data_IF_612228003771
#
_entry.id   IF_612228003771
#
_cell.length_a   1.000
_cell.length_b   1.000
_cell.length_c   1.000
_cell.angle_alpha   90.00
_cell.angle_beta   90.00
_cell.angle_gamma   90.00
#
_symmetry.space_group_name_H-M   'P 1'
#
loop_
_entity.id
_entity.type
_entity.pdbx_description
1 polymer ?
#
# COMPACT_ATOMS: atom_id res chain seq x y z
N UNK A 1 29.88 16.30 35.13
CA UNK A 1 29.61 16.23 33.86
C UNK A 1 28.61 15.87 32.75
N UNK A 2 27.99 16.88 32.38
CA UNK A 2 26.94 15.93 31.20
C UNK A 2 28.11 15.56 29.82
N UNK A 3 28.93 14.93 29.60
CA UNK A 3 29.38 14.51 28.29
C UNK A 3 28.13 15.48 27.16
N UNK A 4 28.28 16.56 26.68
CA UNK A 4 27.51 16.82 25.66
C UNK A 4 27.60 15.45 24.20
N UNK A 5 26.73 14.96 24.68
CA UNK A 5 27.04 13.94 22.95
C UNK A 5 26.81 14.51 21.82
N UNK A 6 27.55 14.75 21.17
CA UNK A 6 27.38 15.27 19.55
C UNK A 6 25.72 14.42 19.28
N UNK A 7 24.75 15.22 18.86
CA UNK A 7 24.05 14.82 17.92
C UNK A 7 24.29 14.17 16.25
N UNK A 8 23.89 13.29 16.23
CA UNK A 8 24.57 12.29 14.97
C UNK A 8 23.76 13.27 13.86
N UNK A 9 24.07 13.20 13.08
CA UNK A 9 24.27 13.65 11.77
C UNK A 9 22.94 13.37 10.66
N UNK A 10 21.83 13.62 10.22
CA UNK A 10 20.48 12.89 9.97
C UNK A 10 20.85 13.85 8.26
N UNK A 11 21.09 13.07 7.48
CA UNK A 11 20.67 13.23 5.66
C UNK A 11 19.29 13.03 5.76
N UNK A 12 18.35 13.39 4.88
CA UNK A 12 17.14 13.29 4.75
C UNK A 12 16.93 13.40 2.75
N UNK A 13 16.77 11.97 2.06
CA UNK A 13 16.94 11.72 0.72
C UNK A 13 15.67 11.40 0.59
N UNK A 14 14.85 12.50 -0.30
CA UNK A 14 13.01 11.82 -1.12
C UNK A 14 13.00 12.74 -2.20
N UNK A 15 12.27 12.74 -2.55
CA UNK A 15 11.43 13.62 -3.80
C UNK A 15 11.54 14.83 -3.16
N UNK A 16 11.50 15.63 -3.90
CA UNK A 16 11.58 17.49 -3.71
C UNK A 16 10.52 17.86 -3.28
N UNK A 17 9.39 17.25 -3.55
CA UNK A 17 7.56 17.78 -3.45
C UNK A 17 7.75 17.35 -2.23
N UNK A 18 7.99 16.45 -2.06
CA UNK A 18 7.47 15.46 -0.26
C UNK A 18 7.65 16.34 1.02
N UNK A 19 8.88 16.56 1.31
CA UNK A 19 9.46 17.37 2.80
C UNK A 19 7.83 18.24 3.38
N UNK A 20 7.00 18.71 2.39
CA UNK A 20 5.99 19.71 2.97
C UNK A 20 5.04 19.22 3.30
N UNK A 21 4.61 17.97 2.52
CA UNK A 21 3.71 16.89 2.90
C UNK A 21 4.38 16.04 4.20
N UNK A 22 5.50 15.63 4.38
CA UNK A 22 5.92 14.90 5.59
C UNK A 22 6.16 14.98 6.53
N UNK A 23 6.28 16.92 6.75
CA UNK A 23 7.00 17.61 7.57
C UNK A 23 6.22 18.59 8.30
N UNK A 24 6.03 18.87 9.00
CA UNK A 24 5.10 20.33 9.68
C UNK A 24 6.39 20.91 10.67
N UNK A 25 5.60 22.13 11.71
CA UNK A 25 6.58 22.48 12.64
C UNK A 25 6.68 21.38 13.70
N UNK A 26 6.01 20.87 14.13
CA UNK A 26 6.20 19.29 15.03
C UNK A 26 7.15 18.33 14.11
N UNK A 27 7.17 18.07 13.64
CA UNK A 27 8.32 17.44 13.45
C UNK A 27 9.47 17.64 13.07
N UNK A 28 9.89 18.92 11.88
CA UNK A 28 11.08 19.83 12.30
C UNK A 28 11.64 19.78 13.98
N UNK A 29 10.65 20.16 14.72
CA UNK A 29 11.12 20.46 16.18
C UNK A 29 11.71 18.76 16.88
N UNK A 30 10.92 17.88 16.81
CA UNK A 30 11.32 16.68 16.93
C UNK A 30 12.86 16.40 16.23
N UNK A 31 12.80 16.54 15.02
CA UNK A 31 14.36 16.16 14.16
C UNK A 31 15.55 16.80 15.12
N UNK A 32 15.39 18.61 15.01
CA UNK A 32 16.15 19.30 15.47
C UNK A 32 16.47 19.05 16.81
N UNK A 33 15.36 18.65 17.76
CA UNK A 33 16.14 18.66 18.63
C UNK A 33 16.97 17.48 19.54
N UNK A 34 17.13 16.51 18.11
CA UNK A 34 17.61 15.02 18.27
C UNK A 34 18.77 15.15 17.23
N UNK A 35 18.99 15.05 16.64
CA UNK A 35 19.53 15.37 14.99
C UNK A 35 20.43 16.52 14.85
N UNK A 36 21.46 16.70 14.22
CA UNK A 36 22.11 17.60 12.92
C UNK A 36 21.59 17.64 12.08
N UNK A 37 20.45 18.50 11.63
CA UNK A 37 20.48 17.96 9.76
C UNK A 37 21.37 18.63 9.17
N UNK A 38 21.55 17.36 7.76
CA UNK A 38 22.54 18.29 6.92
C UNK A 38 22.20 19.12 5.51
N UNK A 39 22.50 19.83 5.85
CA UNK A 39 21.91 21.18 4.94
C UNK A 39 21.96 20.77 3.84
N UNK A 40 21.11 21.19 2.78
CA UNK A 40 20.93 20.90 1.07
C UNK A 40 19.65 19.90 1.04
N UNK A 41 18.58 19.64 1.90
CA UNK A 41 18.01 18.59 1.63
C UNK A 41 16.87 19.22 1.21
N UNK A 42 15.96 18.39 0.10
CA UNK A 42 15.90 17.00 0.46
C UNK A 42 17.42 16.62 -0.55
N UNK A 43 18.02 15.40 -0.57
CA UNK A 43 18.72 15.03 -1.23
C UNK A 43 18.42 14.35 -2.25
N UNK A 44 18.56 13.93 -3.62
CA UNK A 44 18.10 13.53 -4.68
C UNK A 44 19.16 12.48 -5.34
N UNK A 45 20.00 12.93 -5.33
CA UNK A 45 21.40 12.10 -5.84
C UNK A 45 22.50 12.19 -5.38
N UNK A 46 23.03 10.77 -4.83
CA UNK A 46 24.40 10.82 -3.72
C UNK A 46 25.50 10.78 -5.11
N UNK A 47 25.40 10.78 -6.53
CA UNK A 47 26.52 10.79 -7.15
C UNK A 47 27.51 12.09 -7.48
N UNK A 48 26.38 13.00 -7.21
CA UNK A 48 26.85 14.39 -7.08
C UNK A 48 27.51 14.53 -5.96
N UNK A 49 28.55 15.75 -6.42
CA UNK A 49 29.54 16.32 -5.21
C UNK A 49 29.60 16.52 -3.87
N UNK A 50 28.13 17.14 -4.14
CA UNK A 50 27.37 17.60 -2.59
C UNK A 50 26.61 16.33 -1.73
N UNK A 51 25.93 15.37 -3.23
CA UNK A 51 25.58 14.24 -2.51
C UNK A 51 26.16 13.19 -1.69
N UNK A 52 27.25 12.93 -2.16
CA UNK A 52 28.24 12.55 -1.52
C UNK A 52 29.02 12.98 -0.71
N UNK A 53 29.19 14.04 -0.47
CA UNK A 53 29.54 14.62 0.58
C UNK A 53 28.97 14.52 2.17
N UNK A 54 27.33 14.68 1.97
CA UNK A 54 26.52 14.44 2.37
C UNK A 54 26.07 13.01 3.45
N UNK A 55 26.18 12.10 2.07
CA UNK A 55 25.91 10.54 2.57
C UNK A 55 27.78 10.61 3.22
N UNK A 56 28.21 10.86 2.95
CA UNK A 56 29.85 10.19 3.62
C UNK A 56 29.59 10.91 5.48
N UNK A 57 28.92 12.09 5.31
CA UNK A 57 28.52 12.57 7.00
C UNK A 57 27.55 11.74 7.46
N UNK A 58 27.20 11.44 7.02
CA UNK A 58 25.14 10.65 7.51
C UNK A 58 25.69 9.61 8.69
N UNK A 59 25.07 9.74 9.60
CA UNK A 59 24.87 8.67 10.57
C UNK A 59 23.87 7.65 10.74
N UNK A 60 22.27 8.75 10.19
CA UNK A 60 21.23 8.40 9.78
C UNK A 60 20.83 8.76 8.49
N UNK A 61 20.08 8.29 7.94
CA UNK A 61 19.28 8.29 6.74
C UNK A 61 18.32 7.87 6.80
N UNK A 62 17.15 9.67 6.21
CA UNK A 62 15.82 9.52 6.63
C UNK A 62 15.36 9.86 5.39
N UNK A 63 14.84 8.28 4.86
CA UNK A 63 14.60 8.06 3.38
C UNK A 63 13.18 8.05 2.81
N UNK A 64 12.05 8.44 2.21
CA UNK A 64 11.13 8.07 1.23
C UNK A 64 11.11 7.71 -0.27
N UNK A 65 9.81 7.83 -0.91
CA UNK A 65 10.11 7.55 -2.39
C UNK A 65 10.77 8.73 -2.85
N UNK A 66 11.88 8.39 -3.92
CA UNK A 66 12.59 9.30 -4.62
C UNK A 66 14.12 9.17 -3.85
N UNK A 67 14.34 8.21 -2.65
CA UNK A 67 15.93 8.20 -2.23
C UNK A 67 16.88 6.83 -3.31
N UNK A 68 17.52 7.81 -3.87
CA UNK A 68 18.73 6.61 -4.41
C UNK A 68 18.86 5.36 -3.88
N UNK A 69 19.16 4.69 -4.42
CA UNK A 69 19.53 2.78 -3.91
C UNK A 69 21.08 3.10 -3.33
N UNK A 70 20.67 2.62 -2.38
CA UNK A 70 21.96 2.25 -1.34
C UNK A 70 22.80 1.00 -1.73
N UNK A 71 23.40 1.47 -3.24
CA UNK A 71 24.75 0.35 -3.46
C UNK A 71 25.62 -0.10 -2.77
N UNK A 72 26.49 -0.96 -2.83
CA UNK A 72 27.92 -1.25 -2.82
C UNK A 72 28.85 -0.33 -2.56
N UNK A 73 28.76 0.45 -3.85
CA UNK A 73 29.73 1.79 -4.17
C UNK A 73 29.22 2.96 -3.63
N UNK A 74 27.94 3.41 -3.10
CA UNK A 74 27.37 4.28 -2.24
C UNK A 74 27.60 3.80 -0.97
N UNK A 75 27.26 2.35 -0.51
CA UNK A 75 27.94 2.24 0.92
C UNK A 75 29.39 2.48 1.43
N UNK A 76 30.12 1.84 0.29
CA UNK A 76 31.53 2.13 0.88
C UNK A 76 32.15 4.07 0.88
N UNK A 77 30.92 4.58 0.47
CA UNK A 77 31.36 6.49 0.41
C UNK A 77 30.45 6.61 1.84
N UNK A 78 29.47 5.99 2.62
CA UNK A 78 28.55 6.16 3.62
C UNK A 78 29.24 5.40 5.04
N UNK A 79 30.95 5.45 5.52
CA UNK A 79 31.19 4.46 6.49
C UNK A 79 30.90 4.93 7.67
N UNK A 80 29.84 6.27 7.88
CA UNK A 80 29.26 6.63 9.27
C UNK A 80 27.76 5.86 9.61
N UNK A 81 27.05 5.91 8.62
CA UNK A 81 25.77 5.57 8.24
C UNK A 81 25.46 3.98 8.91
N UNK A 82 24.34 4.53 10.36
CA UNK A 82 23.89 3.33 11.18
C UNK A 82 22.41 3.29 11.00
N UNK A 83 21.79 4.07 10.24
CA UNK A 83 19.90 3.60 10.36
C UNK A 83 20.13 4.21 8.99
N UNK A 84 18.76 3.41 8.36
CA UNK A 84 17.71 3.56 7.29
C UNK A 84 16.64 4.01 7.66
N UNK A 85 15.81 4.62 8.05
CA UNK A 85 14.49 5.20 8.78
C UNK A 85 13.93 5.24 7.17
N UNK A 86 13.25 4.40 6.58
CA UNK A 86 11.66 4.56 5.48
C UNK A 86 11.03 5.20 5.92
N UNK A 87 10.46 6.21 5.59
CA UNK A 87 8.94 6.84 5.92
C UNK A 87 8.07 6.39 4.36
N UNK A 88 8.43 5.19 4.24
CA UNK A 88 7.31 4.67 3.41
C UNK A 88 7.33 3.09 3.54
N UNK A 89 6.74 2.14 2.81
CA UNK A 89 6.66 0.80 3.10
C UNK A 89 7.62 0.00 2.89
N UNK A 90 7.90 -0.19 1.41
CA UNK A 90 8.46 -1.10 0.46
C UNK A 90 10.39 -0.40 0.79
N UNK A 91 11.59 -0.95 1.38
CA UNK A 91 12.81 -0.74 1.16
C UNK A 91 13.50 -1.44 -0.21
N UNK A 92 12.79 -2.38 -0.87
CA UNK A 92 13.33 -2.97 -2.02
C UNK A 92 14.63 -1.83 -3.17
N UNK A 93 13.38 -0.62 -3.33
CA UNK A 93 14.74 0.16 -4.25
C UNK A 93 15.56 1.10 -3.27
N UNK A 94 15.47 1.20 -2.39
CA UNK A 94 16.16 2.17 -1.83
C UNK A 94 18.02 0.51 -0.91
N UNK A 95 17.14 0.00 -0.35
CA UNK A 95 17.92 -1.31 0.42
C UNK A 95 18.11 -3.00 -0.84
N UNK A 96 18.43 -2.73 -1.53
CA UNK A 96 18.85 -3.78 -2.87
C UNK A 96 19.70 -4.77 -1.82
N UNK A 97 19.48 -6.33 -3.23
CA UNK A 97 20.00 -7.72 -2.24
C UNK A 97 21.62 -7.15 -1.99
N UNK A 98 22.22 -6.81 -2.59
CA UNK A 98 23.73 -6.13 -2.23
C UNK A 98 24.06 -5.27 -0.61
N UNK A 99 22.71 -4.52 -0.10
CA UNK A 99 22.73 -3.77 0.59
C UNK A 99 22.93 -4.86 2.33
N UNK A 100 21.94 -6.00 1.55
CA UNK A 100 22.38 -6.83 3.17
C UNK A 100 22.87 -7.67 3.38
N UNK A 101 24.25 -7.83 2.53
CA UNK A 101 25.21 -8.61 1.82
C UNK A 101 26.29 -7.64 2.37
N UNK A 102 26.12 -6.37 2.55
CA UNK A 102 27.59 -5.83 2.66
C UNK A 102 27.50 -4.67 3.99
N UNK A 103 25.97 -4.57 4.72
CA UNK A 103 25.78 -3.91 5.86
C UNK A 103 25.15 -4.59 6.92
N UNK A 104 25.37 -3.82 8.36
CA UNK A 104 24.75 -3.94 9.30
C UNK A 104 23.41 -3.04 10.10
N UNK A 105 23.63 -1.74 8.63
CA UNK A 105 22.65 -0.52 9.33
C UNK A 105 21.37 -1.25 9.62
N UNK A 106 20.83 -0.60 10.67
CA UNK A 106 19.35 -1.02 11.25
C UNK A 106 18.12 0.38 10.49
N UNK A 107 17.60 -1.24 9.45
CA UNK A 107 16.53 -0.87 8.71
C UNK A 107 15.43 -0.46 9.66
N UNK A 108 14.57 0.27 9.62
CA UNK A 108 13.45 0.35 9.53
C UNK A 108 12.51 1.01 8.71
N UNK A 109 11.35 0.73 8.73
CA UNK A 109 9.83 1.10 7.69
C UNK A 109 9.14 2.27 8.37
N UNK A 110 7.99 2.56 7.65
CA UNK A 110 6.56 3.00 7.99
C UNK A 110 5.39 2.28 7.64
N UNK A 111 6.00 0.74 7.18
CA UNK A 111 4.34 0.03 5.95
C UNK A 111 3.61 0.21 7.41
N UNK A 112 3.65 -0.02 8.54
CA UNK A 112 2.58 0.23 9.34
C UNK A 112 1.12 1.20 9.01
N UNK A 113 1.88 2.06 8.97
CA UNK A 113 1.55 3.58 9.07
C UNK A 113 0.95 3.33 7.63
N UNK A 114 1.14 3.19 6.72
CA UNK A 114 0.89 3.17 4.90
C UNK A 114 -0.08 2.14 5.05
N UNK A 115 -0.20 1.11 5.56
CA UNK A 115 -1.16 0.17 5.73
C UNK A 115 -2.67 0.75 6.19
N UNK A 116 -3.03 1.47 7.15
CA UNK A 116 -3.72 2.00 7.38
C UNK A 116 -5.06 2.93 6.75
N UNK A 117 -4.47 3.72 5.39
CA UNK A 117 -4.72 4.67 4.68
C UNK A 117 -5.35 3.59 3.18
N UNK A 118 -4.55 2.52 3.26
CA UNK A 118 -4.96 1.50 2.06
C UNK A 118 -5.96 0.56 2.63
N UNK A 119 -6.29 0.67 4.02
CA UNK A 119 -6.94 -0.44 4.54
C UNK A 119 -8.46 0.38 4.51
N UNK A 120 -8.76 1.50 5.20
CA UNK A 120 -9.59 2.20 4.82
C UNK A 120 -10.58 2.91 3.73
N UNK A 121 -9.10 3.46 2.15
CA UNK A 121 -9.53 3.25 1.47
C UNK A 121 -10.44 1.76 0.39
N UNK A 122 -9.71 0.69 0.83
CA UNK A 122 -10.29 -0.40 0.87
C UNK A 122 -12.04 -1.10 1.13
N UNK A 123 -11.84 -1.16 2.33
CA UNK A 123 -12.91 -0.74 3.04
C UNK A 123 -14.19 0.31 2.44
N UNK A 124 -13.89 1.25 2.16
CA UNK A 124 -14.60 2.28 1.90
C UNK A 124 -14.84 2.00 0.36
N UNK A 125 -14.21 1.37 -0.41
CA UNK A 125 -14.18 0.94 -1.89
C UNK A 125 -15.61 -0.46 -2.02
N UNK A 126 -15.06 -1.65 -1.08
CA UNK A 126 -16.45 -2.43 -1.05
C UNK A 126 -17.36 -1.91 -0.58
N UNK A 127 -17.92 -1.02 0.22
CA UNK A 127 -19.14 -0.23 0.23
C UNK A 127 -19.43 0.56 -0.42
N UNK A 128 -18.70 1.27 -1.39
CA UNK A 128 -19.51 2.26 -2.04
C UNK A 128 -19.55 0.88 -3.69
N UNK A 129 -18.98 0.09 -4.16
CA UNK A 129 -18.96 -0.89 -4.69
C UNK A 129 -20.04 -1.61 -4.30
N UNK A 130 -20.18 -2.07 -3.25
CA UNK A 130 -21.70 -2.93 -3.23
C UNK A 130 -22.91 -2.01 -3.10
N UNK A 131 -22.74 -0.66 -3.54
CA UNK A 131 -24.12 -0.09 -3.39
C UNK A 131 -24.18 0.57 -5.24
N UNK A 132 -22.91 0.46 -5.62
CA UNK A 132 -22.59 0.77 -7.22
C UNK A 132 -23.11 2.25 -7.26
N UNK A 133 -22.49 2.95 -6.55
CA UNK A 133 -22.25 4.49 -6.33
C UNK A 133 -21.80 5.02 -7.44
N UNK A 134 -20.43 4.47 -7.73
CA UNK A 134 -19.75 4.96 -9.29
C UNK A 134 -20.72 5.02 -10.57
N UNK A 135 -21.29 3.97 -10.84
CA UNK A 135 -22.28 4.20 -11.89
C UNK A 135 -23.42 4.36 -11.78
N UNK A 136 -24.25 4.68 -10.84
CA UNK A 136 -25.61 5.15 -10.47
C UNK A 136 -25.06 6.52 -10.15
N UNK A 137 -24.06 6.96 -9.87
CA UNK A 137 -23.94 8.54 -10.11
C UNK A 137 -23.62 9.11 -11.47
N UNK A 138 -22.70 8.28 -12.39
CA UNK A 138 -22.83 8.77 -13.59
C UNK A 138 -24.29 8.54 -14.76
N UNK A 139 -25.07 7.56 -14.45
CA UNK A 139 -25.96 7.54 -15.15
C UNK A 139 -27.16 8.34 -14.39
N UNK A 140 -27.39 8.94 -12.80
CA UNK A 140 -28.09 10.39 -12.33
C UNK A 140 -28.25 11.32 -13.27
N UNK A 141 -26.41 11.72 -13.36
CA UNK A 141 -25.73 13.16 -14.17
C UNK A 141 -26.00 12.98 -15.57
N UNK A 142 -26.21 12.09 -16.18
CA UNK A 142 -26.43 11.78 -17.72
C UNK A 142 -28.27 11.96 -17.62
N UNK A 143 -28.73 11.27 -16.74
CA UNK A 143 -30.18 11.26 -16.84
C UNK A 143 -31.40 12.94 -16.36
N UNK A 144 -30.21 13.47 -15.42
CA UNK A 144 -31.04 14.97 -15.43
C UNK A 144 -32.21 14.69 -14.53
N UNK A 145 -32.49 14.15 -13.29
CA UNK A 145 -33.64 14.35 -12.87
C UNK A 145 -35.09 13.51 -12.88
N UNK A 146 -34.84 12.38 -14.34
CA UNK A 146 -35.64 11.74 -14.17
C UNK A 146 -35.96 10.37 -13.35
N UNK A 147 -34.67 10.19 -12.56
CA UNK A 147 -34.61 9.80 -11.27
C UNK A 147 -34.88 8.07 -11.59
N UNK A 148 -33.79 7.89 -10.85
CA UNK A 148 -33.58 5.99 -10.35
C UNK A 148 -34.94 5.48 -9.24
N UNK A 149 -35.02 6.74 -8.64
CA UNK A 149 -35.87 6.97 -7.86
C UNK A 149 -37.68 6.31 -7.88
N UNK A 150 -37.82 6.27 -9.09
CA UNK A 150 -39.43 5.39 -9.61
C UNK A 150 -39.52 4.14 -9.95
N UNK A 151 -38.71 3.88 -10.83
CA UNK A 151 -39.15 2.59 -11.81
C UNK A 151 -37.73 1.46 -11.54
N UNK A 152 -36.80 1.83 -10.92
CA UNK A 152 -35.33 1.13 -11.32
C UNK A 152 -35.11 0.53 -9.80
N UNK A 153 -36.26 0.93 -8.67
CA UNK A 153 -35.79 0.02 -7.68
C UNK A 153 -36.38 -1.30 -7.25
N UNK A 154 -37.13 -1.76 -8.24
CA UNK A 154 -37.25 -3.46 -7.89
C UNK A 154 -36.06 -4.77 -8.31
N UNK A 155 -36.29 -5.24 -9.68
CA UNK A 155 -35.55 -6.11 -9.97
C UNK A 155 -34.02 -5.81 -10.55
N UNK A 156 -34.02 -4.57 -11.14
CA UNK A 156 -32.42 -4.65 -11.48
C UNK A 156 -31.46 -3.51 -10.59
N UNK A 157 -31.98 -3.56 -9.33
CA UNK A 157 -31.10 -3.39 -7.89
C UNK A 157 -31.26 -4.22 -7.29
N UNK A 158 -31.39 -5.39 -7.52
CA UNK A 158 -32.06 -6.46 -6.05
C UNK A 158 -30.30 -6.83 -5.96
N UNK A 159 -29.03 -6.90 -6.75
CA UNK A 159 -27.90 -7.32 -6.64
C UNK A 159 -27.08 -6.18 -5.64
N UNK A 160 -27.96 -5.29 -5.53
CA UNK A 160 -27.07 -4.13 -4.64
C UNK A 160 -27.40 -4.30 -3.11
N UNK A 161 -26.36 -3.47 -2.39
CA UNK A 161 -26.47 -3.64 -1.15
C UNK A 161 -25.04 -4.18 -0.33
N UNK A 162 -25.04 -3.97 1.09
CA UNK A 162 -23.87 -4.89 2.23
C UNK A 162 -24.07 -5.87 3.34
N UNK A 163 -25.63 -5.75 3.31
CA UNK A 163 -26.54 -6.26 4.23
C UNK A 163 -25.93 -8.23 3.53
N UNK A 164 -25.42 -8.32 4.65
CA UNK A 164 -24.98 -10.04 4.49
C UNK A 164 -24.28 -10.62 3.57
N UNK A 165 -23.25 -9.15 2.98
CA UNK A 165 -22.28 -9.37 1.81
C UNK A 165 -21.27 -10.36 1.92
N UNK A 166 -21.52 -11.60 0.99
CA UNK A 166 -20.07 -12.05 1.07
C UNK A 166 -18.14 -11.93 0.68
N UNK A 167 -17.80 -10.93 1.25
CA UNK A 167 -16.64 -11.04 0.88
C UNK A 167 -15.33 -11.95 1.02
N UNK A 168 -14.84 -11.64 0.06
CA UNK A 168 -13.07 -12.64 0.16
C UNK A 168 -12.30 -12.06 0.29
N UNK A 169 -11.39 -12.44 0.75
CA UNK A 169 -10.14 -11.62 1.38
C UNK A 169 -8.65 -12.46 0.70
N UNK A 170 -7.86 -12.19 -0.19
CA UNK A 170 -6.96 -12.77 -1.08
C UNK A 170 -5.66 -12.16 -0.53
N UNK A 171 -4.97 -13.01 0.78
CA UNK A 171 -3.73 -12.13 1.24
C UNK A 171 -4.02 -11.99 2.47
N UNK A 172 -3.54 -12.85 3.76
CA UNK A 172 -3.68 -12.15 5.28
C UNK A 172 -2.28 -11.19 5.41
N UNK A 173 -2.33 -10.31 4.32
CA UNK A 173 -1.11 -9.13 4.91
C UNK A 173 -1.57 -8.02 6.02
N UNK A 174 -0.63 -6.97 6.21
CA UNK A 174 -0.35 -5.83 7.33
C UNK A 174 -2.45 -5.53 6.68
N UNK A 175 -2.37 -5.25 5.32
CA UNK A 175 -3.58 -4.36 4.95
C UNK A 175 -4.58 -5.53 4.86
N UNK A 176 -4.92 -6.40 4.47
CA UNK A 176 -5.66 -7.75 4.86
C UNK A 176 -6.42 -7.85 5.93
N UNK A 177 -5.31 -7.61 7.32
CA UNK A 177 -5.91 -8.11 8.40
C UNK A 177 -7.06 -6.84 8.91
N UNK A 178 -6.58 -5.16 8.82
CA UNK A 178 -6.96 -4.44 8.80
C UNK A 178 -8.41 -4.16 8.33
N UNK A 179 -8.38 -4.72 6.90
CA UNK A 179 -9.10 -4.87 6.09
C UNK A 179 -10.85 -5.94 6.97
N UNK A 180 -10.10 -6.99 7.01
CA UNK A 180 -11.20 -8.32 7.74
C UNK A 180 -11.65 -7.26 9.06
N UNK A 181 -10.35 -6.78 9.83
CA UNK A 181 -11.21 -6.23 10.85
C UNK A 181 -11.97 -5.26 11.25
N UNK A 182 -11.79 -4.22 10.30
CA UNK A 182 -12.98 -3.00 9.49
C UNK A 182 -14.43 -3.85 9.36
N UNK A 183 -14.44 -4.72 8.58
CA UNK A 183 -15.51 -5.56 7.50
C UNK A 183 -15.90 -6.18 9.18
N UNK A 184 -15.43 -6.70 10.17
CA UNK A 184 -16.19 -7.43 10.85
C UNK A 184 -16.67 -6.80 11.71
N UNK A 185 -16.59 -5.04 12.14
CA UNK A 185 -17.60 -4.41 12.75
C UNK A 185 -19.37 -4.42 11.80
N UNK A 186 -19.27 -4.82 11.02
CA UNK A 186 -20.49 -4.76 10.38
C UNK A 186 -21.06 -6.16 9.97
N UNK A 187 -22.16 -6.27 9.11
CA UNK A 187 -22.87 -7.17 8.93
C UNK A 187 -22.51 -8.06 7.75
N UNK A 188 -20.90 -7.96 7.11
CA UNK A 188 -20.61 -8.80 6.17
C UNK A 188 -20.21 -10.63 6.44
N UNK A 189 -20.33 -11.67 6.00
CA UNK A 189 -19.80 -12.83 5.43
C UNK A 189 -18.35 -12.43 5.27
N UNK A 190 -17.12 -13.13 5.86
CA UNK A 190 -15.31 -12.81 5.37
C UNK A 190 -15.20 -14.25 5.32
N UNK A 191 -14.79 -14.26 4.21
CA UNK A 191 -13.60 -15.84 3.93
C UNK A 191 -12.04 -14.65 3.95
N UNK A 192 -11.55 -15.78 4.13
CA UNK A 192 -10.17 -15.69 3.37
C UNK A 192 -9.12 -16.82 2.93
N UNK A 193 -8.68 -16.11 2.03
CA UNK A 193 -7.10 -16.98 1.44
C UNK A 193 -5.84 -16.59 1.98
N UNK A 194 -5.19 -17.26 2.57
CA UNK A 194 -3.62 -17.11 2.87
C UNK A 194 -3.12 -18.48 3.19
N UNK A 195 -1.72 -19.05 2.61
CA UNK A 195 -1.53 -19.85 2.75
C UNK A 195 -1.29 -20.02 3.96
N UNK A 196 -0.23 -18.82 4.54
CA UNK A 196 0.40 -18.80 5.88
C UNK A 196 -0.61 -18.31 6.99
N UNK A 197 -1.38 -18.19 7.11
CA UNK A 197 -2.50 -17.94 8.29
C UNK A 197 -3.19 -19.19 8.71
N UNK A 198 -3.37 -19.33 10.24
CA UNK A 198 -4.23 -20.56 10.31
C UNK A 198 -5.76 -20.49 10.53
N UNK A 199 -6.49 -21.22 10.55
CA UNK A 199 -8.01 -21.35 10.44
C UNK A 199 -8.60 -20.33 12.04
N UNK A 200 -7.39 -20.61 13.40
CA UNK A 200 -7.96 -19.64 14.48
C UNK A 200 -7.37 -18.64 14.29
N UNK A 201 -6.47 -17.97 13.62
CA UNK A 201 -6.02 -16.61 12.90
C UNK A 201 -7.16 -15.92 12.41
N UNK A 202 -7.60 -17.11 11.63
CA UNK A 202 -8.58 -16.46 10.61
C UNK A 202 -10.06 -16.10 10.89
N UNK A 203 -10.30 -17.14 12.07
CA UNK A 203 -11.69 -17.02 13.26
C UNK A 203 -11.27 -15.95 14.03
N UNK A 204 -10.06 -15.26 14.28
CA UNK A 204 -9.94 -13.83 15.48
C UNK A 204 -10.36 -12.44 14.81
N UNK A 205 -10.32 -12.97 13.09
CA UNK A 205 -10.43 -11.56 12.81
C UNK A 205 -11.46 -11.50 12.31
N UNK A 206 -12.48 -12.68 12.84
CA UNK A 206 -13.99 -12.24 12.48
C UNK A 206 -14.21 -13.36 10.76
N UNK A 207 -13.03 -13.73 10.39
CA UNK A 207 -13.54 -14.51 8.72
C UNK A 207 -13.34 -15.59 9.06
N UNK A 208 -13.51 -16.40 7.63
CA UNK A 208 -13.69 -18.27 7.85
C UNK A 208 -12.21 -18.40 6.52
N UNK A 209 -11.08 -19.46 6.80
CA UNK A 209 -10.21 -19.38 5.93
C UNK A 209 -10.70 -20.87 5.28
N UNK A 210 -10.69 -20.36 3.71
CA UNK A 210 -11.01 -21.53 2.57
C UNK A 210 -9.60 -21.42 1.73
N UNK A 211 -9.75 -21.95 0.94
CA UNK A 211 -9.04 -22.09 -0.66
C UNK A 211 -9.18 -20.97 -1.47
N UNK A 212 -8.25 -20.81 -2.20
CA UNK A 212 -9.07 -19.32 -3.62
C UNK A 212 -10.04 -20.01 -4.03
N UNK A 213 -9.94 -21.18 -5.13
CA UNK A 213 -11.17 -21.31 -5.84
C UNK A 213 -12.49 -21.43 -5.29
N UNK A 214 -12.68 -21.82 -3.73
CA UNK A 214 -13.95 -21.75 -2.99
C UNK A 214 -14.19 -20.41 -2.74
N UNK A 215 -12.86 -19.67 -2.30
CA UNK A 215 -13.07 -18.07 -2.14
C UNK A 215 -13.80 -17.33 -3.01
N UNK A 216 -13.17 -17.79 -4.33
CA UNK A 216 -13.58 -16.91 -5.54
C UNK A 216 -15.14 -17.25 -6.07
N UNK A 217 -15.40 -18.31 -6.33
CA UNK A 217 -17.18 -18.71 -6.37
C UNK A 217 -18.10 -18.57 -5.57
N UNK A 218 -17.84 -18.42 -4.12
CA UNK A 218 -18.51 -17.94 -2.78
C UNK A 218 -18.86 -16.71 -3.08
N UNK A 219 -17.86 -15.67 -3.06
CA UNK A 219 -17.50 -14.23 -2.83
C UNK A 219 -18.66 -13.26 -3.73
N UNK A 220 -18.85 -12.39 -3.08
CA UNK A 220 -19.84 -10.98 -3.87
C UNK A 220 -19.04 -10.14 -4.64
N UNK A 221 -17.56 -9.83 -3.31
CA UNK A 221 -16.73 -9.01 -3.64
C UNK A 221 -15.49 -9.86 -3.07
N UNK A 222 -14.52 -9.53 -4.41
CA UNK A 222 -13.06 -10.49 -3.71
C UNK A 222 -12.10 -9.15 -3.57
N UNK A 223 -11.55 -8.90 -2.63
CA UNK A 223 -10.05 -7.95 -2.52
C UNK A 223 -9.00 -8.81 -2.36
N UNK A 224 -7.97 -7.96 -3.37
CA UNK A 224 -6.75 -8.41 -3.25
C UNK A 224 -5.53 -7.70 -2.06
N UNK A 225 -4.96 -8.65 -1.42
CA UNK A 225 -3.96 -8.16 -0.49
C UNK A 225 -2.66 -9.21 -0.30
N UNK A 226 -2.45 -9.49 -1.31
CA UNK A 226 -1.35 -10.57 -1.35
C UNK A 226 0.17 -10.03 -1.63
N UNK A 227 0.84 -10.47 -1.40
CA UNK A 227 2.08 -9.62 -1.64
C UNK A 227 2.90 -9.97 -3.29
N UNK A 228 3.90 -9.36 -3.70
CA UNK A 228 4.25 -9.31 -4.79
C UNK A 228 5.50 -10.33 -4.82
N UNK A 229 5.47 -11.62 -5.38
CA UNK A 229 6.05 -13.11 -5.16
C UNK A 229 6.08 -13.17 -6.65
N UNK A 230 7.13 -13.98 -6.61
CA UNK A 230 6.76 -15.39 -8.26
C UNK A 230 5.74 -15.91 -8.29
N UNK A 231 5.46 -16.82 -7.06
CA UNK A 231 4.19 -17.42 -6.93
C UNK A 231 2.96 -16.61 -7.05
N UNK A 232 2.88 -15.75 -6.57
CA UNK A 232 1.61 -14.23 -6.54
C UNK A 232 1.26 -13.98 -8.22
N UNK A 233 2.66 -13.57 -9.32
CA UNK A 233 2.40 -13.56 -10.37
C UNK A 233 1.42 -13.75 -11.54
N UNK A 234 0.55 -13.34 -11.66
CA UNK A 234 -0.72 -13.63 -12.78
C UNK A 234 -1.76 -14.54 -11.27
N UNK A 235 -1.89 -14.77 -10.34
CA UNK A 235 -2.30 -15.55 -9.27
C UNK A 235 -3.77 -15.50 -9.71
N UNK A 236 -4.19 -14.70 -9.96
CA UNK A 236 -5.67 -13.66 -10.91
C UNK A 236 -5.80 -13.97 -12.19
N UNK A 237 -5.85 -15.34 -12.70
CA UNK A 237 -6.20 -15.42 -14.85
C UNK A 237 -7.02 -15.71 -14.72
N UNK A 238 -7.44 -16.04 -16.15
CA UNK A 238 -8.71 -15.99 -16.44
C UNK A 238 -9.67 -17.14 -15.97
N UNK A 239 -9.07 -18.58 -15.96
CA UNK A 239 -9.72 -19.36 -14.60
C UNK A 239 -10.34 -19.00 -13.90
N UNK A 240 -9.11 -18.20 -13.10
CA UNK A 240 -9.47 -17.59 -11.74
C UNK A 240 -10.99 -16.43 -11.45
N UNK A 241 -10.48 -15.55 -12.75
CA UNK A 241 -12.04 -14.71 -12.88
C UNK A 241 -13.05 -15.26 -13.49
N UNK A 242 -13.26 -16.46 -14.17
CA UNK A 242 -14.00 -17.96 -14.63
C UNK A 242 -14.92 -18.06 -13.38
N UNK A 243 -14.32 -18.23 -11.94
CA UNK A 243 -15.06 -18.57 -11.02
C UNK A 243 -15.72 -17.88 -9.90
N UNK A 244 -15.78 -16.54 -10.64
CA UNK A 244 -16.65 -15.33 -10.20
C UNK A 244 -18.01 -15.23 -10.42
N UNK A 245 -18.77 -15.25 -9.62
CA UNK A 245 -20.08 -15.37 -10.19
C UNK A 245 -20.42 -13.68 -11.22
N UNK A 246 -21.37 -13.56 -11.65
CA UNK A 246 -22.11 -12.33 -12.64
C UNK A 246 -22.14 -11.47 -11.42
N UNK A 247 -21.48 -10.30 -11.98
CA UNK A 247 -22.29 -9.00 -10.65
C UNK A 247 -21.18 -9.25 -9.77
N UNK A 248 -20.29 -9.73 -9.56
CA UNK A 248 -19.11 -10.08 -8.37
C UNK A 248 -18.62 -8.50 -8.39
N UNK A 249 -17.94 -8.35 -7.79
CA UNK A 249 -16.96 -7.27 -7.39
C UNK A 249 -15.55 -7.71 -7.33
N UNK A 250 -14.90 -7.20 -7.90
CA UNK A 250 -13.44 -7.45 -7.92
C UNK A 250 -12.60 -6.13 -7.27
N UNK A 251 -12.00 -6.11 -6.74
CA UNK A 251 -11.00 -4.78 -6.13
C UNK A 251 -9.47 -5.02 -5.96
N UNK A 252 -8.81 -4.52 -6.55
CA UNK A 252 -7.18 -4.64 -6.35
C UNK A 252 -6.72 -2.91 -6.09
N UNK A 253 -6.27 -3.06 -4.71
CA UNK A 253 -5.37 -1.78 -3.73
C UNK A 253 -4.19 -2.52 -3.91
N UNK A 254 -4.12 -3.76 -3.99
CA UNK A 254 -2.63 -4.05 -3.67
C UNK A 254 -1.85 -3.74 -5.35
N UNK A 255 -1.39 -4.85 -6.11
CA UNK A 255 -0.27 -4.51 -6.92
C UNK A 255 -1.02 -4.97 -8.60
N UNK A 256 -0.85 -4.53 -9.69
CA UNK A 256 -0.85 -5.56 -10.86
C UNK A 256 -0.54 -6.52 -11.25
N UNK A 257 0.66 -6.81 -11.14
CA UNK A 257 1.34 -7.79 -10.75
C UNK A 257 1.03 -8.93 -10.34
N UNK A 258 -0.48 -9.22 -9.74
CA UNK A 258 -1.01 -10.25 -8.98
C UNK A 258 -2.49 -10.70 -9.98
N UNK A 259 -2.31 -10.02 -11.17
CA UNK A 259 -3.71 -10.06 -12.14
C UNK A 259 -3.11 -10.10 -13.72
N UNK A 260 -4.04 -11.25 -14.45
CA UNK A 260 -3.60 -10.89 -15.45
C UNK A 260 -4.33 -9.84 -16.08
N UNK A 261 -4.40 -9.07 -16.85
CA UNK A 261 -4.98 -7.71 -17.49
C UNK A 261 -5.34 -7.83 -18.45
N UNK A 262 -5.28 -8.75 -19.66
CA UNK A 262 -5.60 -9.48 -20.71
C UNK A 262 -7.07 -9.94 -20.11
N UNK A 263 -7.07 -11.04 -19.45
CA UNK A 263 -8.09 -11.60 -18.39
C UNK A 263 -8.54 -10.77 -18.47
N UNK A 264 -8.73 -9.74 -17.06
CA UNK A 264 -9.66 -8.86 -16.35
C UNK A 264 -10.06 -7.85 -17.46
N UNK A 265 -9.66 -7.45 -18.68
CA UNK A 265 -10.52 -6.78 -19.98
C UNK A 265 -11.12 -7.52 -20.45
N UNK A 266 -10.98 -8.42 -20.68
CA UNK A 266 -11.96 -9.61 -20.92
C UNK A 266 -13.12 -9.52 -20.12
N UNK A 267 -13.06 -10.00 -19.08
CA UNK A 267 -14.32 -9.54 -18.07
C UNK A 267 -15.22 -8.49 -17.56
N UNK A 268 -14.31 -7.08 -17.89
CA UNK A 268 -14.33 -5.61 -18.18
C UNK A 268 -15.21 -5.16 -19.27
N UNK A 269 -14.76 -5.93 -20.90
CA UNK A 269 -15.55 -5.89 -21.83
C UNK A 269 -16.73 -6.23 -21.83
N UNK A 270 -16.83 -7.73 -21.23
CA UNK A 270 -17.69 -8.61 -21.09
C UNK A 270 -19.28 -7.75 -20.43
N UNK A 271 -18.48 -7.11 -19.30
CA UNK A 271 -19.62 -6.56 -18.56
C UNK A 271 -19.91 -7.40 -17.93
N UNK A 272 -19.66 -8.67 -17.19
CA UNK A 272 -19.64 -9.61 -16.31
C UNK A 272 -19.70 -9.59 -14.73
N UNK A 273 -18.36 -9.06 -14.64
CA UNK A 273 -17.69 -8.23 -13.23
C UNK A 273 -18.13 -6.98 -13.19
N UNK A 274 -17.95 -6.30 -11.72
CA UNK A 274 -17.89 -5.00 -11.61
C UNK A 274 -16.58 -5.32 -10.50
N UNK A 275 -15.49 -4.03 -11.29
CA UNK A 275 -14.04 -3.79 -11.14
C UNK A 275 -13.56 -2.43 -10.71
N UNK A 276 -13.02 -2.45 -9.67
CA UNK A 276 -12.14 -1.48 -8.90
C UNK A 276 -10.68 -1.92 -9.11
N UNK A 277 -9.89 -0.79 -10.02
CA UNK A 277 -7.97 -1.22 -9.89
C UNK A 277 -7.97 0.49 -9.52
N UNK A 278 -6.78 0.35 -8.37
CA UNK A 278 -6.08 1.58 -7.88
C UNK A 278 -4.53 1.59 -8.87
N UNK A 279 -4.28 0.05 -8.55
CA UNK A 279 -2.48 0.29 -8.94
C UNK A 279 -2.58 -0.95 -10.61
N UNK A 280 -2.99 -0.56 -11.79
CA UNK A 280 -2.80 -1.44 -12.88
C UNK A 280 -1.79 -2.07 -13.15
N UNK A 281 -1.46 -2.81 -13.94
CA UNK A 281 -0.22 -2.87 -14.75
C UNK A 281 -0.16 -3.00 -16.85
N UNK A 282 0.25 -2.27 -17.47
CA UNK A 282 1.43 -1.36 -16.89
C UNK A 282 1.07 -0.26 -15.88
N UNK A 283 1.72 0.30 -15.35
CA UNK A 283 1.44 1.50 -14.27
C UNK A 283 2.42 2.51 -14.95
N UNK A 284 2.03 3.81 -15.30
CA UNK A 284 0.06 4.25 -15.76
C UNK A 284 -0.27 3.36 -16.87
N UNK A 285 -1.36 3.13 -17.21
CA UNK A 285 -2.33 2.26 -18.54
C UNK A 285 -1.73 3.20 -19.87
N UNK A 286 -1.62 2.50 -20.70
CA UNK A 286 -1.74 3.34 -22.33
C UNK A 286 -3.13 4.02 -21.90
N UNK A 287 -2.68 5.06 -22.91
CA UNK A 287 -3.51 6.68 -23.01
C UNK A 287 -4.84 6.28 -23.41
N UNK A 288 -5.23 4.57 -24.49
CA UNK A 288 -6.01 4.44 -25.65
C UNK A 288 -6.54 2.78 -24.38
N UNK A 289 -6.24 2.65 -23.22
CA UNK A 289 -6.73 1.84 -22.66
C UNK A 289 -8.37 1.66 -22.21
N UNK A 290 -8.50 0.47 -22.72
CA UNK A 290 -10.32 0.35 -22.72
C UNK A 290 -10.67 0.69 -21.32
N UNK A 291 -10.03 0.25 -20.40
CA UNK A 291 -10.21 0.33 -18.74
C UNK A 291 -10.64 1.99 -18.09
N UNK A 292 -10.62 2.64 -19.09
CA UNK A 292 -11.05 4.55 -18.94
C UNK A 292 -12.32 4.58 -18.86
N UNK A 293 -13.16 3.81 -19.83
CA UNK A 293 -14.13 4.11 -20.84
C UNK A 293 -15.12 3.14 -20.29
N UNK A 294 -14.89 1.97 -19.36
CA UNK A 294 -15.79 1.48 -19.17
C UNK A 294 -16.53 1.63 -18.07
N UNK A 295 -17.87 1.56 -18.08
CA UNK A 295 -18.77 1.87 -16.59
C UNK A 295 -18.82 0.93 -15.66
N UNK A 296 -18.21 -0.64 -16.17
CA UNK A 296 -18.46 -1.73 -14.84
C UNK A 296 -16.59 -1.19 -14.28
N UNK A 297 -16.15 -0.24 -14.93
CA UNK A 297 -14.79 0.03 -13.97
C UNK A 297 -14.48 0.90 -13.46
N UNK A 298 -14.08 1.21 -12.22
CA UNK A 298 -13.31 1.99 -11.21
C UNK A 298 -12.09 2.32 -11.46
N UNK A 299 -11.23 3.51 -11.82
CA UNK A 299 -10.42 3.28 -12.17
C UNK A 299 -9.29 4.55 -11.28
N UNK A 300 -8.67 4.33 -10.11
CA UNK A 300 -7.73 5.25 -9.92
C UNK A 300 -6.40 5.25 -9.43
N UNK A 301 -5.63 6.33 -9.39
CA UNK A 301 -4.47 6.83 -9.80
C UNK A 301 -3.69 6.47 -9.11
N UNK A 302 -3.32 4.92 -8.38
CA UNK A 302 -2.82 4.68 -7.31
C UNK A 302 -2.48 5.82 -6.12
N UNK A 303 -3.75 5.77 -5.48
CA UNK A 303 -3.89 6.60 -4.66
C UNK A 303 -4.82 6.07 -3.01
N UNK A 304 -4.85 4.62 -3.09
CA UNK A 304 -5.25 3.85 -2.25
C UNK A 304 -4.34 4.10 -1.07
N UNK A 305 -2.64 4.41 -1.46
CA UNK A 305 -1.83 4.52 0.10
C UNK A 305 -2.31 6.25 0.43
N UNK A 306 -1.38 6.60 1.22
CA UNK A 306 -0.89 7.89 2.22
C UNK A 306 -0.70 8.51 1.27
N UNK A 307 -1.75 10.26 1.40
CA UNK A 307 -1.77 11.28 0.63
C UNK A 307 -2.57 12.17 1.35
N UNK A 308 -1.37 13.45 0.62
CA UNK A 308 -1.79 15.18 1.79
C UNK A 308 -1.44 14.55 3.10
N UNK A 309 -2.40 14.40 3.95
CA UNK A 309 -2.39 14.95 5.76
C UNK A 309 -2.11 13.58 5.96
N UNK A 310 -2.00 12.51 5.66
CA UNK A 310 -1.82 11.49 5.72
C UNK A 310 -0.20 10.89 5.83
N UNK A 311 0.52 11.51 5.26
CA UNK A 311 2.18 11.69 4.98
C UNK A 311 2.36 11.93 6.20
N UNK A 312 2.19 12.92 7.03
CA UNK A 312 2.65 12.97 8.06
C UNK A 312 2.31 11.54 9.20
N UNK A 313 1.79 10.51 9.23
CA UNK A 313 1.64 9.14 9.61
C UNK A 313 2.87 8.71 9.28
N UNK A 314 3.46 8.63 8.16
CA UNK A 314 4.67 7.70 8.13
C UNK A 314 6.09 8.86 8.34
N UNK A 315 6.16 9.68 8.39
CA UNK A 315 6.65 10.84 9.07
C UNK A 315 6.93 10.82 10.57
N UNK A 316 5.91 10.84 11.19
CA UNK A 316 5.70 10.26 12.85
C UNK A 316 6.72 9.34 13.13
N UNK A 317 5.75 8.37 12.15
CA UNK A 317 6.49 6.55 12.56
C UNK A 317 8.35 6.97 12.56
N UNK A 318 8.82 6.90 11.03
CA UNK A 318 9.89 7.38 10.72
C UNK A 318 10.88 8.09 12.09
N UNK A 319 10.41 9.36 12.45
CA UNK A 319 10.68 10.22 13.58
C UNK A 319 11.11 9.38 14.96
N UNK A 320 9.73 8.38 15.10
CA UNK A 320 10.06 7.62 16.39
C UNK A 320 11.11 6.82 16.12
N UNK A 321 11.49 6.21 15.29
CA UNK A 321 12.48 5.12 15.32
C UNK A 321 13.54 6.00 15.23
N UNK A 322 14.07 6.75 15.08
CA UNK A 322 15.17 8.02 14.79
C UNK A 322 15.20 8.14 16.38
N UNK A 323 14.28 8.53 16.99
CA UNK A 323 14.05 8.82 18.70
C UNK A 323 14.76 7.86 19.56
N UNK A 324 14.25 6.74 19.12
CA UNK A 324 14.33 5.17 19.48
C UNK A 324 16.02 5.12 19.56
N UNK A 325 16.24 5.14 18.12
CA UNK A 325 17.45 5.07 18.14
C UNK A 325 18.35 5.86 18.68
N UNK A 326 18.65 6.76 18.52
CA UNK A 326 19.61 8.27 19.44
C UNK A 326 19.09 7.63 20.95
N UNK A 327 18.11 7.39 21.45
CA UNK A 327 18.25 6.81 22.88
C UNK A 327 19.00 5.39 22.91
N UNK A 328 19.10 5.05 22.00
CA UNK A 328 19.41 3.38 22.52
C UNK A 328 18.57 2.60 22.78
N UNK A 329 17.50 2.88 22.51
CA UNK A 329 16.23 1.78 22.60
C UNK A 329 15.81 1.16 21.20
N UNK A 330 15.19 0.03 21.57
CA UNK A 330 15.22 -0.96 20.34
C UNK A 330 13.87 -0.48 19.09
N UNK A 331 13.87 -0.71 17.73
CA UNK A 331 13.28 -0.25 16.97
C UNK A 331 11.81 -0.97 17.37
N UNK A 332 10.66 -0.46 16.67
CA UNK A 332 9.57 -0.78 16.67
C UNK A 332 9.49 -1.37 15.39
N UNK A 333 9.55 -1.00 14.37
CA UNK A 333 9.54 -1.54 13.15
C UNK A 333 10.63 -1.73 12.38
N UNK A 334 11.81 -2.89 12.68
CA UNK A 334 12.56 -3.26 12.07
C UNK A 334 12.34 -4.23 10.74
N UNK A 335 13.55 -3.75 10.19
CA UNK A 335 13.22 -4.77 8.58
C UNK A 335 14.61 -5.78 9.04
N UNK A 336 14.14 -6.89 8.42
CA UNK A 336 15.72 -7.69 8.36
C UNK A 336 16.18 -8.52 6.84
N UNK A 337 16.80 -8.82 6.66
CA UNK A 337 17.19 -9.49 4.71
C UNK A 337 15.82 -10.74 5.09
N UNK A 338 15.39 -11.54 5.81
CA UNK A 338 14.11 -12.32 5.57
C UNK A 338 13.19 -11.57 5.45
N UNK A 339 12.81 -10.29 5.54
CA UNK A 339 11.46 -10.19 5.45
C UNK A 339 11.22 -9.37 3.90
N UNK A 340 12.72 -9.07 3.38
CA UNK A 340 12.50 -8.54 1.96
C UNK A 340 11.85 -9.64 1.09
N UNK A 341 11.95 -10.66 1.42
CA UNK A 341 11.07 -12.43 0.59
C UNK A 341 9.88 -11.88 0.56
N UNK A 342 9.29 -10.95 1.13
CA UNK A 342 7.93 -11.00 1.61
C UNK A 342 7.52 -9.42 1.33
N UNK A 343 7.95 -8.60 1.97
CA UNK A 343 8.09 -7.04 1.50
C UNK A 343 7.56 -6.96 0.25
N UNK A 344 6.22 -6.34 0.08
CA UNK A 344 5.41 -5.71 -1.23
C UNK A 344 6.19 -4.64 -1.90
#
# INVERSE_FOLDING_TARGET
MKHSQTKPRLLIAMRSELPEGFFGSREWARLNAITDIIPGFPHMDFDTAEGAEALAEADILLAAWGTPSLTRERLSRAPRLKMLAYAASSVRMVAPAEFWETSDILVTTAASAMAVPVAEFTYAAIIMCGKDVFRLRDEHRAERGTGVFGSRRGKSLAHLGNHARKVGIVGASRIGRLVMEMLARGKFEIAVYDPFLSAEEAASLGARKTELDELLAWSDVVSLHAPILPETHHMIGARELALMADHAIFINTARGWLVDHEALLAEALSGRLRILIDTPEPEPLPTESPFYDLPNVVLTPHIAGALGNELRALSDLAITEIERFVAGLAPLHPVHKQDMERMA
#
